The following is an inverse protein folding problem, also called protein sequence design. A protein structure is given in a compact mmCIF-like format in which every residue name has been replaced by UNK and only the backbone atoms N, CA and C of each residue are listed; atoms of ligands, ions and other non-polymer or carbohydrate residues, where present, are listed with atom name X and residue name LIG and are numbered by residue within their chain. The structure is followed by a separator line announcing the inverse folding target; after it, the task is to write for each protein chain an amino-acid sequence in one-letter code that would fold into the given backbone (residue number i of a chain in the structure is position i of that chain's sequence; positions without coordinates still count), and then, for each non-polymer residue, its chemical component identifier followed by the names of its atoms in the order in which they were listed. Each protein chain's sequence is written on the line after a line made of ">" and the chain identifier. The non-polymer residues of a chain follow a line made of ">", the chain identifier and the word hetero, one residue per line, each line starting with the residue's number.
data_IF_406236442987
#
_entry.id   IF_406236442987
#
_cell.length_a   1.000
_cell.length_b   1.000
_cell.length_c   1.000
_cell.angle_alpha   90.00
_cell.angle_beta   90.00
_cell.angle_gamma   90.00
#
_symmetry.space_group_name_H-M   'P 1'
#
loop_
_entity.id
_entity.type
_entity.pdbx_description
1 polymer ?
#
# COMPACT_ATOMS: atom_id res chain seq x y z
N UNK A 1 1.13 -15.92 -1.55
CA UNK A 1 0.71 -15.36 -3.10
C UNK A 1 -0.27 -14.54 -2.62
N UNK A 2 -1.51 -14.58 -2.55
CA UNK A 2 -2.59 -13.22 -2.39
C UNK A 2 -2.47 -11.92 -2.35
N UNK A 3 -1.84 -12.10 -0.98
CA UNK A 3 -2.21 -10.76 -0.44
C UNK A 3 -1.45 -9.76 -1.55
N UNK A 4 0.12 -10.06 -1.98
CA UNK A 4 0.64 -8.76 -2.55
C UNK A 4 -0.18 -8.78 -3.48
N UNK A 5 -1.19 -9.27 -4.40
CA UNK A 5 -1.92 -8.93 -5.49
C UNK A 5 -2.79 -7.81 -5.14
N UNK A 6 -3.35 -7.54 -3.77
CA UNK A 6 -4.29 -6.45 -3.62
C UNK A 6 -3.61 -5.29 -4.06
N UNK A 7 -2.30 -5.26 -3.86
CA UNK A 7 -2.02 -3.83 -4.21
C UNK A 7 -1.65 -3.51 -5.37
N UNK A 8 -1.24 -4.60 -6.07
CA UNK A 8 -1.65 -4.86 -7.95
C UNK A 8 -3.09 -3.91 -8.32
N UNK A 9 -4.19 -4.91 -7.69
CA UNK A 9 -5.61 -3.97 -7.71
C UNK A 9 -5.71 -2.91 -7.53
N UNK A 10 -5.62 -2.37 -6.27
CA UNK A 10 -5.34 -1.02 -6.03
C UNK A 10 -4.88 -0.09 -6.72
N UNK A 11 -3.93 -0.42 -7.34
CA UNK A 11 -2.76 0.34 -8.39
C UNK A 11 -3.70 0.64 -9.38
N UNK A 12 -4.12 -0.61 -10.15
CA UNK A 12 -4.66 -0.70 -11.15
C UNK A 12 -6.03 0.29 -11.69
N UNK A 13 -6.66 0.09 -9.93
CA UNK A 13 -7.78 0.60 -9.97
C UNK A 13 -7.74 2.40 -9.67
N UNK A 14 -7.21 2.81 -9.32
CA UNK A 14 -6.15 4.34 -9.33
C UNK A 14 -6.12 4.33 -10.68
N UNK A 15 -5.50 3.94 -11.86
CA UNK A 15 -5.28 4.11 -12.68
C UNK A 15 -6.22 4.26 -14.05
N UNK A 16 -7.12 3.47 -14.10
CA UNK A 16 -8.06 2.51 -14.66
C UNK A 16 -9.19 3.58 -14.65
N UNK A 17 -9.84 4.25 -12.85
CA UNK A 17 -10.40 4.90 -12.65
C UNK A 17 -10.66 6.76 -12.92
N UNK A 18 -8.56 6.72 -13.10
CA UNK A 18 -8.53 8.17 -13.66
C UNK A 18 -8.27 9.18 -12.33
N UNK A 19 -7.83 8.51 -11.18
CA UNK A 19 -7.64 9.02 -9.80
C UNK A 19 -6.30 9.24 -9.54
N UNK A 20 -5.15 9.25 -10.30
CA UNK A 20 -4.10 9.91 -10.13
C UNK A 20 -4.19 11.40 -9.73
N UNK A 21 -4.42 12.27 -10.43
CA UNK A 21 -4.09 13.36 -9.92
C UNK A 21 -4.94 13.94 -9.03
N UNK A 22 -6.86 13.31 -8.46
CA UNK A 22 -7.24 13.56 -7.30
C UNK A 22 -6.54 13.15 -6.28
N UNK A 23 -5.55 11.90 -6.04
CA UNK A 23 -5.13 11.97 -4.94
C UNK A 23 -3.75 12.46 -4.63
N UNK A 24 -3.32 12.75 -5.80
CA UNK A 24 -2.00 13.91 -5.67
C UNK A 24 -2.26 15.55 -4.83
N UNK A 25 -3.45 15.97 -5.56
CA UNK A 25 -3.86 16.71 -5.21
C UNK A 25 -4.50 16.71 -3.84
N UNK A 26 -4.80 15.88 -2.97
CA UNK A 26 -5.17 15.29 -1.69
C UNK A 26 -4.07 15.38 -1.22
N UNK A 27 -2.60 14.83 -1.77
CA UNK A 27 -1.46 14.78 -0.71
C UNK A 27 -0.70 16.62 -0.28
N UNK A 28 -1.53 17.20 -2.04
CA UNK A 28 -1.07 18.72 -1.88
C UNK A 28 -1.61 19.37 -0.53
N UNK A 29 -2.82 19.43 -0.27
CA UNK A 29 -3.24 19.95 0.74
C UNK A 29 -2.94 19.45 2.18
N UNK A 30 -1.83 18.23 1.86
CA UNK A 30 -1.25 17.94 3.11
C UNK A 30 0.17 18.26 3.46
N UNK A 31 0.31 19.43 2.43
CA UNK A 31 1.81 19.81 2.45
C UNK A 31 2.78 19.10 1.65
N UNK A 32 2.71 17.77 1.13
CA UNK A 32 3.78 17.09 0.26
C UNK A 32 3.87 17.96 -1.28
N UNK A 33 5.19 17.71 -1.72
CA UNK A 33 5.92 18.32 -2.80
C UNK A 33 5.58 17.39 -3.37
N UNK A 34 6.11 17.95 -5.07
CA UNK A 34 5.95 16.62 -6.21
C UNK A 34 5.03 15.72 -6.59
N UNK A 35 3.73 16.06 -5.78
CA UNK A 35 2.66 14.69 -5.90
C UNK A 35 1.79 14.57 -6.76
N UNK A 36 1.89 14.79 -8.29
CA UNK A 36 1.72 13.68 -9.04
C UNK A 36 2.78 12.70 -9.57
N UNK A 37 4.30 13.24 -9.27
CA UNK A 37 5.30 12.17 -9.26
C UNK A 37 5.18 11.24 -8.31
N UNK A 38 5.20 11.52 -7.04
CA UNK A 38 4.94 10.86 -5.74
C UNK A 38 3.56 9.82 -6.27
N UNK A 39 2.64 10.27 -6.39
CA UNK A 39 1.69 9.05 -6.59
C UNK A 39 1.78 8.12 -7.62
N UNK A 40 2.62 8.39 -8.84
CA UNK A 40 3.19 7.74 -9.64
C UNK A 40 4.14 6.72 -9.27
N UNK A 41 5.19 7.17 -8.62
CA UNK A 41 6.26 6.41 -7.51
C UNK A 41 5.47 4.50 -6.74
N UNK A 42 4.27 5.60 -6.01
CA UNK A 42 3.75 4.81 -4.98
C UNK A 42 3.01 3.96 -6.27
N UNK A 43 2.41 4.34 -7.55
CA UNK A 43 1.40 3.23 -8.10
C UNK A 43 2.63 2.33 -8.88
N UNK A 44 4.02 2.60 -9.15
CA UNK A 44 4.35 1.66 -9.88
C UNK A 44 5.17 0.91 -8.67
N UNK A 45 5.71 1.25 -7.64
CA UNK A 45 6.22 0.07 -6.53
C UNK A 45 4.85 -0.88 -6.16
N UNK A 46 3.30 -0.26 -5.75
CA UNK A 46 2.29 -1.57 -5.95
C UNK A 46 2.11 -1.87 -6.88
N UNK A 47 2.41 -1.88 -8.27
CA UNK A 47 2.63 -2.40 -9.35
C UNK A 47 3.67 -3.88 -9.53
N UNK A 48 4.93 -3.01 -9.40
CA UNK A 48 5.73 -4.06 -9.77
C UNK A 48 6.48 -5.02 -8.35
N UNK A 49 6.37 -3.79 -7.33
CA UNK A 49 6.25 -4.69 -5.89
C UNK A 49 5.48 -5.91 -5.55
N UNK A 50 4.33 -5.53 -5.59
CA UNK A 50 3.19 -6.58 -5.80
C UNK A 50 3.34 -8.07 -6.21
N UNK A 51 3.55 -7.61 -7.30
CA UNK A 51 3.93 -8.77 -8.58
C UNK A 51 5.21 -9.38 -8.03
N UNK A 52 6.23 -8.73 -8.02
CA UNK A 52 7.31 -9.45 -7.02
C UNK A 52 7.46 -9.89 -6.19
N UNK A 53 6.92 -9.77 -5.15
CA UNK A 53 6.44 -10.23 -4.12
C UNK A 53 5.48 -11.23 -4.36
N UNK A 54 4.48 -11.53 -4.90
CA UNK A 54 3.60 -12.29 -5.18
C UNK A 54 4.78 -13.79 -5.97
N UNK A 55 5.58 -13.07 -6.44
CA UNK A 55 6.65 -14.34 -7.31
C UNK A 55 8.04 -15.19 -5.84
N UNK A 56 7.39 -14.21 -4.95
CA UNK A 56 8.74 -14.60 -3.63
C UNK A 56 9.82 -13.79 -3.84
N UNK A 57 10.03 -12.75 -5.03
CA UNK A 57 11.25 -11.84 -4.89
C UNK A 57 11.61 -10.72 -3.90
N UNK A 58 12.45 -10.45 -3.66
CA UNK A 58 12.99 -9.26 -2.48
C UNK A 58 12.44 -9.52 -1.12
N UNK A 59 11.58 -10.79 -0.76
CA UNK A 59 10.49 -10.58 0.05
C UNK A 59 10.39 -9.76 1.64
N UNK A 60 11.43 -9.38 2.25
CA UNK A 60 11.82 -9.21 3.16
C UNK A 60 11.07 -7.07 3.00
N UNK A 61 12.49 -7.16 1.95
CA UNK A 61 12.29 -5.68 1.72
C UNK A 61 11.30 -4.72 1.07
N UNK A 62 10.51 -5.57 0.18
CA UNK A 62 9.48 -5.23 -0.60
C UNK A 62 8.12 -5.34 0.92
N UNK A 63 8.45 -5.97 1.32
CA UNK A 63 6.97 -6.67 2.49
C UNK A 63 7.24 -5.29 3.46
N UNK A 64 8.86 -5.18 3.48
CA UNK A 64 9.10 -3.27 4.53
C UNK A 64 8.71 -2.35 4.11
N UNK A 65 8.74 -2.34 2.47
CA UNK A 65 7.98 -0.62 1.52
C UNK A 65 6.91 -0.87 1.75
N UNK A 66 6.23 -2.15 1.73
CA UNK A 66 4.46 -1.68 1.50
C UNK A 66 4.10 -1.48 3.35
N UNK A 67 4.73 -1.80 4.12
CA UNK A 67 4.21 -2.03 5.47
C UNK A 67 4.03 -0.37 5.75
N UNK A 68 5.74 0.59 5.54
CA UNK A 68 5.35 1.56 5.63
C UNK A 68 5.09 2.94 4.70
N UNK A 69 4.57 2.39 3.45
CA UNK A 69 3.55 2.33 2.83
C UNK A 69 2.10 2.49 3.24
N UNK A 70 1.29 1.71 4.09
CA UNK A 70 0.49 1.60 4.67
C UNK A 70 0.23 2.27 5.85
N UNK A 71 1.49 2.27 6.70
CA UNK A 71 1.18 2.78 8.02
C UNK A 71 1.36 4.23 7.53
N UNK A 72 2.10 5.08 6.64
CA UNK A 72 2.16 6.54 6.13
C UNK A 72 0.53 6.78 5.73
N UNK A 73 -0.48 5.88 4.62
CA UNK A 73 -1.50 6.10 4.56
C UNK A 73 -2.48 6.52 5.71
N UNK A 74 -2.44 4.89 6.90
CA UNK A 74 -3.17 5.23 8.20
C UNK A 74 -2.83 6.75 8.47
N UNK A 75 -1.49 6.91 8.95
CA UNK A 75 -1.44 8.57 9.73
C UNK A 75 -1.96 9.51 8.93
N UNK A 76 -2.25 9.60 7.54
CA UNK A 76 -2.44 10.52 6.55
C UNK A 76 -4.21 10.94 6.51
N UNK A 77 -4.43 9.34 5.96
CA UNK A 77 -5.90 9.08 5.79
C UNK A 77 -6.40 8.78 6.79
N UNK A 78 -6.41 7.33 7.17
CA UNK A 78 -7.02 6.32 7.77
C UNK A 78 -7.53 6.92 9.18
N UNK A 79 -6.79 6.96 10.01
CA UNK A 79 -7.00 7.66 11.20
C UNK A 79 -7.41 8.46 11.75
N UNK A 80 -8.06 9.82 11.03
CA UNK A 80 -8.84 10.44 11.27
C UNK A 80 -10.44 9.63 11.26
N UNK A 81 -10.58 8.93 9.84
CA UNK A 81 -11.75 7.85 10.11
C UNK A 81 -12.07 7.04 10.65
N UNK A 82 -11.64 6.31 11.68
CA UNK A 82 -11.42 5.73 12.77
C UNK A 82 -10.82 4.14 12.56
N UNK A 83 -11.43 2.78 13.17
CA UNK A 83 -10.78 1.49 12.74
C UNK A 83 -11.61 1.13 11.47
N UNK A 84 -12.89 1.31 11.37
CA UNK A 84 -13.54 0.81 10.83
C UNK A 84 -14.17 1.12 9.02
N UNK A 85 -14.03 -0.26 7.77
CA UNK A 85 -14.26 -0.07 7.02
C UNK A 85 -15.44 -0.41 6.64
N UNK A 86 -16.72 -0.36 6.92
CA UNK A 86 -17.74 -1.46 6.45
C UNK A 86 -18.85 -0.62 7.20
N UNK A 87 -19.66 -1.65 7.69
CA UNK A 87 -20.99 -1.08 8.63
C UNK A 87 -20.74 -0.36 9.69
N UNK A 88 -19.77 -0.41 9.79
CA UNK A 88 -19.69 0.48 11.99
C UNK A 88 -18.39 1.44 11.38
N UNK A 89 -18.36 1.77 10.53
CA UNK A 89 -17.67 3.19 10.09
C UNK A 89 -16.93 2.85 8.31
N UNK A 90 -16.88 3.91 7.12
CA UNK A 90 -16.20 4.02 6.24
C UNK A 90 -14.80 4.56 6.08
N UNK A 91 -13.83 3.55 5.22
CA UNK A 91 -12.50 4.18 5.03
C UNK A 91 -10.81 4.30 6.58
N UNK A 92 -12.34 3.71 7.19
CA UNK A 92 -10.69 3.46 8.92
C UNK A 92 -9.65 2.44 8.16
N UNK A 93 -8.98 2.31 9.87
CA UNK A 93 -7.73 1.83 9.59
C UNK A 93 -7.37 0.13 9.33
N UNK A 94 -9.04 -0.87 9.89
CA UNK A 94 -8.79 -2.14 9.96
C UNK A 94 -8.06 -3.02 8.90
N UNK A 95 -8.45 -2.37 7.27
CA UNK A 95 -7.80 -3.40 6.64
C UNK A 95 -6.66 -2.89 6.41
N UNK A 96 -6.00 -1.78 6.34
CA UNK A 96 -4.35 -1.41 6.39
C UNK A 96 -3.91 -1.91 7.43
N UNK A 97 -4.87 -2.44 8.70
CA UNK A 97 -3.60 -3.33 9.73
C UNK A 97 -3.41 -4.35 9.78
N UNK A 98 -5.11 -5.30 9.08
CA UNK A 98 -4.78 -6.69 8.27
C UNK A 98 -3.67 -6.80 7.16
N UNK A 99 -3.50 -6.08 6.10
CA UNK A 99 -2.67 -5.97 5.37
C UNK A 99 -1.18 -5.94 6.23
N UNK A 100 -0.81 -5.27 6.73
CA UNK A 100 0.53 -5.06 7.59
C UNK A 100 0.69 -6.38 8.10
N UNK A 101 -0.09 -7.04 9.46
CA UNK A 101 0.10 -7.75 10.05
C UNK A 101 0.50 -9.22 8.57
N UNK A 102 -0.50 -9.35 7.50
CA UNK A 102 -0.28 -10.23 6.44
C UNK A 102 1.32 -10.27 6.34
N UNK A 103 2.16 -9.03 5.56
CA UNK A 103 3.12 -9.04 5.21
C UNK A 103 4.25 -9.19 6.05
N UNK A 104 3.70 -8.92 7.73
CA UNK A 104 4.51 -9.05 8.66
C UNK A 104 5.08 -10.62 8.48
N UNK A 105 3.95 -11.35 8.22
CA UNK A 105 4.06 -13.27 8.46
C UNK A 105 5.01 -13.61 7.12
N UNK A 106 4.53 -13.24 5.73
CA UNK A 106 5.19 -13.14 4.51
C UNK A 106 6.66 -12.80 4.91
N UNK A 107 7.12 -11.38 5.86
CA UNK A 107 7.89 -11.31 5.63
C UNK A 107 8.92 -12.29 6.80
N UNK A 108 8.69 -12.45 7.49
CA UNK A 108 8.88 -14.09 8.62
C UNK A 108 9.20 -15.36 8.01
N UNK A 109 7.99 -15.40 7.11
CA UNK A 109 8.49 -16.83 6.18
C UNK A 109 9.64 -17.16 5.47
N UNK A 110 10.18 -15.74 5.33
CA UNK A 110 11.21 -15.97 4.33
C UNK A 110 12.11 -16.37 4.19
N UNK A 111 12.55 -17.47 4.29
CA UNK A 111 13.90 -18.27 3.89
C UNK A 111 15.11 -16.92 4.00
N UNK A 112 15.80 -16.81 4.82
CA UNK A 112 17.34 -15.81 3.99
C UNK A 112 17.41 -17.08 3.05
N UNK A 113 17.76 -16.46 1.77
CA UNK A 113 18.60 -16.49 0.70
C UNK A 113 19.68 -15.54 1.11
N UNK A 114 20.39 -16.77 1.31
CA UNK A 114 22.34 -16.46 1.42
C UNK A 114 22.25 -16.82 -0.01
N UNK A 115 22.45 -15.76 -1.02
CA UNK A 115 23.33 -15.59 -1.89
C UNK A 115 24.56 -14.03 -1.69
#
# INVERSE_FOLDING_TARGET
>A
MTLPLFFVAHAVTRIGNGTIERFAGFLSTKGFFATTAMVWGITVYEIIGGIALAFGYYVKYLSLGFILMLIIGNIIIHYQNGWWVGEHGEGGMEYSCALILGLIVIASTAKDSSK
#
